data_IF_173932295828
#
_entry.id   IF_173932295828
#
_cell.length_a   1.000
_cell.length_b   1.000
_cell.length_c   1.000
_cell.angle_alpha   90.00
_cell.angle_beta   90.00
_cell.angle_gamma   90.00
#
_symmetry.space_group_name_H-M   'P 1'
#
loop_
_entity.id
_entity.type
_entity.pdbx_description
1 polymer ?
#
# COMPACT_ATOMS: atom_id res chain seq x y z
N UNK A 1 -9.22 -27.43 9.71
CA UNK A 1 -9.97 -26.35 10.37
C UNK A 1 -9.74 -24.57 10.06
N UNK A 2 -10.34 -24.09 9.24
CA UNK A 2 -10.11 -23.46 8.26
C UNK A 2 -10.38 -21.73 9.85
N UNK A 3 -8.55 -21.69 9.67
CA UNK A 3 -8.22 -20.36 10.61
C UNK A 3 -9.14 -18.89 9.55
N UNK A 4 -10.23 -18.70 11.04
CA UNK A 4 -10.53 -17.34 10.02
C UNK A 4 -9.20 -16.36 9.67
N UNK A 5 -9.42 -15.54 8.95
CA UNK A 5 -8.30 -14.24 8.59
C UNK A 5 -8.94 -13.10 9.83
N UNK A 6 -8.39 -12.98 10.67
CA UNK A 6 -8.76 -12.22 11.89
C UNK A 6 -8.08 -10.86 11.25
N UNK A 7 -9.13 -10.37 10.81
CA UNK A 7 -8.59 -9.02 10.72
C UNK A 7 -8.89 -7.86 11.74
N UNK A 8 -7.32 -8.13 12.67
CA UNK A 8 -7.87 -6.91 13.45
C UNK A 8 -7.75 -5.87 12.92
N UNK A 9 -8.72 -4.63 13.25
CA UNK A 9 -8.74 -3.51 12.86
C UNK A 9 -10.11 -2.86 12.63
N UNK A 10 -11.17 -3.70 12.92
CA UNK A 10 -13.12 -2.90 12.31
C UNK A 10 -12.76 -2.12 11.22
N UNK A 11 -13.77 -0.32 11.74
CA UNK A 11 -13.73 0.09 10.72
C UNK A 11 -12.44 1.52 10.73
N UNK A 12 -11.22 0.44 10.78
CA UNK A 12 -9.48 1.54 10.66
C UNK A 12 -9.74 2.08 9.92
N UNK A 13 -9.34 3.68 9.79
CA UNK A 13 -9.24 4.12 8.81
C UNK A 13 -7.71 4.43 8.49
N UNK A 14 -7.54 4.49 7.22
CA UNK A 14 -6.15 4.59 7.01
C UNK A 14 -5.98 5.72 6.45
N UNK A 15 -4.92 6.69 6.63
CA UNK A 15 -5.05 7.97 6.19
C UNK A 15 -3.20 7.95 5.28
N UNK A 16 -3.53 8.33 3.69
CA UNK A 16 -2.25 8.64 2.47
C UNK A 16 -2.24 9.69 2.59
N UNK A 17 -0.44 9.87 2.30
CA UNK A 17 -0.42 11.42 1.95
C UNK A 17 -0.02 11.10 0.51
N UNK A 18 -0.71 12.22 0.15
CA UNK A 18 -0.51 12.49 -1.55
C UNK A 18 0.33 14.09 -2.02
N UNK A 19 0.57 14.16 -3.04
CA UNK A 19 0.80 15.26 -4.08
C UNK A 19 -0.98 15.69 -4.22
N UNK A 20 -0.67 16.67 -4.66
CA UNK A 20 -2.34 17.25 -4.90
C UNK A 20 -2.64 16.84 -6.49
N UNK A 21 -1.66 16.40 -7.51
CA UNK A 21 -1.26 16.15 -8.59
C UNK A 21 -1.93 14.56 -8.68
N UNK A 22 -0.80 13.66 -7.71
CA UNK A 22 -1.73 12.27 -7.33
C UNK A 22 -3.04 11.94 -7.19
N UNK A 23 -3.73 12.93 -5.84
CA UNK A 23 -4.91 13.03 -5.24
C UNK A 23 -5.73 13.19 -6.30
N UNK A 24 -5.47 14.25 -7.31
CA UNK A 24 -6.25 14.27 -8.24
C UNK A 24 -6.40 13.07 -9.76
N UNK A 25 -4.93 12.19 -9.27
CA UNK A 25 -4.93 11.57 -10.71
C UNK A 25 -5.81 10.25 -10.37
N UNK A 26 -5.74 10.23 -8.75
CA UNK A 26 -6.99 8.77 -8.37
C UNK A 26 -8.30 8.97 -8.07
N UNK A 27 -8.59 10.51 -7.78
CA UNK A 27 -9.75 10.75 -7.23
C UNK A 27 -10.54 11.09 -8.63
N UNK A 28 -10.35 12.32 -9.55
CA UNK A 28 -11.36 12.43 -10.24
C UNK A 28 -10.47 11.60 -11.70
N UNK A 29 -9.92 10.68 -11.45
CA UNK A 29 -9.59 9.72 -12.98
C UNK A 29 -8.88 10.89 -13.99
N UNK A 30 -7.84 11.98 -13.38
CA UNK A 30 -7.60 13.44 -14.45
C UNK A 30 -5.92 12.63 -14.80
N UNK A 31 -5.70 12.31 -15.89
CA UNK A 31 -4.70 11.74 -17.12
C UNK A 31 -3.60 13.06 -17.52
N UNK A 32 -2.24 13.04 -16.76
CA UNK A 32 -1.58 13.49 -17.14
C UNK A 32 -0.79 13.33 -18.21
N UNK A 33 -1.29 13.95 -19.09
CA UNK A 33 -0.22 13.79 -20.70
C UNK A 33 1.41 13.95 -20.76
N UNK A 34 1.73 14.57 -19.69
CA UNK A 34 3.39 15.19 -19.58
C UNK A 34 3.49 14.03 -18.11
N UNK A 35 2.99 13.57 -17.65
CA UNK A 35 3.73 12.54 -16.47
C UNK A 35 2.74 11.21 -16.61
N UNK A 36 2.32 10.45 -17.16
CA UNK A 36 1.84 9.64 -17.09
C UNK A 36 2.08 8.42 -15.79
N UNK A 37 3.27 8.74 -14.97
CA UNK A 37 3.93 7.86 -13.87
C UNK A 37 3.32 8.38 -12.92
N UNK A 38 2.36 9.51 -12.72
CA UNK A 38 1.85 10.09 -11.79
C UNK A 38 0.73 9.19 -11.14
N UNK A 39 -0.12 8.29 -11.91
CA UNK A 39 -1.29 7.59 -11.73
C UNK A 39 -0.63 6.45 -10.91
N UNK A 40 0.52 5.35 -11.51
CA UNK A 40 1.13 4.62 -10.95
C UNK A 40 1.81 4.52 -9.99
N UNK A 41 2.54 5.74 -9.36
CA UNK A 41 3.40 6.28 -7.97
C UNK A 41 1.88 6.60 -7.06
N UNK A 42 1.18 7.10 -7.20
CA UNK A 42 0.03 7.24 -6.62
C UNK A 42 -0.48 5.99 -5.75
N UNK A 43 -0.77 4.88 -7.08
CA UNK A 43 -1.17 4.19 -6.45
C UNK A 43 -0.13 3.07 -5.77
N UNK A 44 1.12 3.01 -6.25
CA UNK A 44 2.33 2.13 -5.59
C UNK A 44 2.16 2.78 -4.04
N UNK A 45 2.32 4.30 -4.14
CA UNK A 45 2.00 5.17 -2.22
C UNK A 45 0.88 4.30 -1.25
N UNK A 46 -0.26 4.40 -2.32
CA UNK A 46 -1.22 3.89 -1.57
C UNK A 46 -1.38 2.42 -1.21
N UNK A 47 -0.84 1.62 -1.94
CA UNK A 47 -0.48 -0.05 -1.97
C UNK A 47 0.45 -0.15 -0.93
N UNK A 48 1.52 0.32 -0.75
CA UNK A 48 2.88 0.33 0.24
C UNK A 48 2.21 0.46 1.33
N UNK A 49 1.36 1.84 1.85
CA UNK A 49 1.09 2.13 2.86
C UNK A 49 -0.29 0.76 3.43
N UNK A 50 -0.89 0.71 2.21
CA UNK A 50 -1.88 -0.78 3.05
C UNK A 50 -0.98 -1.95 3.50
N UNK A 51 -0.30 -2.49 2.38
CA UNK A 51 1.14 -3.26 2.94
C UNK A 51 1.50 -3.44 4.30
N UNK A 52 2.29 -2.07 4.68
CA UNK A 52 2.97 -1.62 5.77
C UNK A 52 1.66 -2.02 7.31
N UNK A 53 0.59 -0.91 6.92
CA UNK A 53 -0.47 -1.04 7.96
C UNK A 53 -0.87 -2.51 7.92
N UNK A 54 -1.65 -3.42 7.54
CA UNK A 54 -2.51 -4.51 7.31
C UNK A 54 -1.66 -5.93 7.07
N UNK A 55 -0.23 -5.69 6.72
CA UNK A 55 0.60 -6.62 6.59
C UNK A 55 2.16 -6.43 7.22
N UNK A 56 2.08 -6.22 8.45
CA UNK A 56 3.24 -6.26 9.47
C UNK A 56 4.15 -7.11 9.68
N UNK A 57 4.20 -7.97 9.13
CA UNK A 57 4.41 -9.23 9.19
C UNK A 57 5.28 -9.99 7.92
N UNK A 58 4.65 -9.05 7.25
CA UNK A 58 5.06 -9.38 5.31
C UNK A 58 6.20 -8.41 5.15
N UNK A 59 6.17 -7.60 5.69
CA UNK A 59 7.08 -6.56 5.88
C UNK A 59 8.79 -7.42 6.44
N UNK A 60 8.69 -7.86 7.22
CA UNK A 60 9.55 -8.69 7.91
C UNK A 60 10.57 -9.39 6.98
N UNK A 61 11.41 -8.67 5.49
CA UNK A 61 12.54 -9.39 5.19
C UNK A 61 12.94 -10.27 5.91
N UNK A 62 12.93 -11.66 6.03
CA UNK A 62 13.95 -12.58 6.46
C UNK A 62 15.18 -12.31 6.48
N UNK A 63 15.80 -12.02 7.33
CA UNK A 63 17.43 -12.10 6.52
C UNK A 63 17.50 -13.29 6.17
N UNK A 64 18.70 -13.56 5.20
CA UNK A 64 18.84 -14.94 4.22
C UNK A 64 19.72 -15.74 5.70
N UNK A 65 20.41 -14.94 5.95
CA UNK A 65 21.35 -15.03 7.37
C UNK A 65 20.34 -16.31 8.11
N UNK A 66 18.96 -15.80 8.54
CA UNK A 66 18.37 -16.60 9.13
C UNK A 66 17.81 -18.09 8.76
N UNK A 67 17.55 -18.26 7.82
CA UNK A 67 17.41 -19.36 6.73
C UNK A 67 18.19 -20.96 7.13
N UNK A 68 18.36 -21.39 8.42
CA UNK A 68 19.04 -22.35 8.88
C UNK A 68 18.98 -23.27 7.44
N UNK A 69 19.88 -23.59 6.99
CA UNK A 69 19.71 -24.32 5.92
C UNK A 69 21.21 -25.21 6.14
#
# INVERSE_FOLDING_TARGET
MSNPLAITGGTETVSVELTVKEALALGAGVKFSRQPALSAEAKRKVLRTLERKLLPHAAQTIPYEALEV
#
